data_IF_697473695112
#
_entry.id   IF_697473695112
#
_cell.length_a   1.000
_cell.length_b   1.000
_cell.length_c   1.000
_cell.angle_alpha   90.00
_cell.angle_beta   90.00
_cell.angle_gamma   90.00
#
_symmetry.space_group_name_H-M   'P 1'
#
loop_
_entity.id
_entity.type
_entity.pdbx_description
1 polymer ?
#
# COMPACT_ATOMS: atom_id res chain seq x y z
N UNK A 1 22.80 -29.56 81.03
CA UNK A 1 21.78 -28.37 81.08
C UNK A 1 21.76 -27.09 81.31
N UNK A 2 22.10 -26.72 80.03
CA UNK A 2 21.01 -25.27 79.83
C UNK A 2 21.56 -24.68 78.39
N UNK A 3 20.29 -24.69 77.72
CA UNK A 3 20.18 -24.16 76.29
C UNK A 3 20.42 -22.59 76.48
N UNK A 4 20.89 -22.08 75.51
CA UNK A 4 20.64 -20.63 74.82
C UNK A 4 21.00 -19.86 73.74
N UNK A 5 19.78 -20.44 72.60
CA UNK A 5 19.90 -19.13 71.62
C UNK A 5 21.08 -18.69 70.97
N UNK A 6 21.04 -18.81 69.39
CA UNK A 6 20.85 -18.24 68.02
C UNK A 6 20.59 -16.79 68.26
N UNK A 7 21.46 -16.22 67.53
CA UNK A 7 21.11 -15.02 66.60
C UNK A 7 21.97 -14.93 65.11
N UNK A 8 21.44 -15.41 64.23
CA UNK A 8 22.24 -15.42 63.10
C UNK A 8 21.40 -14.57 62.25
N UNK A 9 22.14 -13.24 61.58
CA UNK A 9 22.00 -12.28 60.85
C UNK A 9 22.06 -12.85 59.29
N UNK A 10 20.82 -13.23 58.69
CA UNK A 10 20.71 -12.43 57.59
C UNK A 10 20.31 -11.59 56.63
N UNK A 11 21.49 -11.53 55.45
CA UNK A 11 21.37 -10.33 54.78
C UNK A 11 20.62 -10.87 53.44
N UNK A 12 19.58 -9.89 53.17
CA UNK A 12 19.17 -10.01 51.84
C UNK A 12 19.78 -9.92 50.61
N UNK A 13 20.66 -10.48 50.11
CA UNK A 13 20.95 -9.94 48.64
C UNK A 13 20.31 -9.32 47.56
N UNK A 14 19.36 -8.29 47.82
CA UNK A 14 18.38 -7.74 46.73
C UNK A 14 19.44 -8.04 44.83
N UNK A 15 19.16 -9.37 43.95
CA UNK A 15 19.17 -8.98 42.72
C UNK A 15 18.32 -8.39 41.93
N UNK A 16 18.83 -7.39 41.73
CA UNK A 16 18.40 -6.25 40.47
C UNK A 16 18.82 -6.77 39.29
N UNK A 17 17.72 -7.82 38.83
CA UNK A 17 17.71 -8.08 37.73
C UNK A 17 17.12 -6.97 36.38
N UNK A 18 18.20 -6.27 35.83
CA UNK A 18 18.06 -5.12 34.88
C UNK A 18 17.64 -5.64 33.54
N UNK A 19 16.39 -5.64 33.24
CA UNK A 19 15.55 -5.66 31.84
C UNK A 19 16.35 -5.40 31.07
N UNK A 20 17.25 -5.81 30.55
CA UNK A 20 17.85 -5.34 29.22
C UNK A 20 16.46 -4.94 27.95
N UNK A 21 16.26 -4.19 27.97
CA UNK A 21 15.17 -3.80 26.51
C UNK A 21 16.35 -3.81 25.12
N UNK A 22 16.46 -5.04 24.80
CA UNK A 22 16.72 -5.13 23.38
C UNK A 22 16.45 -4.35 22.53
N UNK A 23 16.34 -3.24 22.01
CA UNK A 23 16.08 -2.28 20.80
C UNK A 23 16.97 -3.22 19.70
N UNK A 24 16.76 -3.85 19.12
CA UNK A 24 17.59 -4.46 18.02
C UNK A 24 16.82 -3.53 16.73
N UNK A 25 17.57 -2.85 16.92
CA UNK A 25 18.08 -2.26 15.64
C UNK A 25 19.04 -2.57 14.71
N UNK A 26 19.02 -3.92 13.99
CA UNK A 26 19.62 -4.30 13.14
C UNK A 26 19.73 -3.48 12.11
N UNK A 27 21.31 -3.47 11.54
CA UNK A 27 22.26 -2.89 10.53
C UNK A 27 21.59 -3.56 9.31
N UNK A 28 20.68 -2.90 8.78
CA UNK A 28 19.96 -3.78 7.50
C UNK A 28 21.22 -3.63 6.51
N UNK A 29 21.62 -4.61 5.68
CA UNK A 29 22.29 -4.66 4.25
C UNK A 29 21.63 -3.40 3.42
N UNK A 30 22.35 -2.81 2.69
CA UNK A 30 22.30 -1.44 2.04
C UNK A 30 21.78 -2.06 0.53
N UNK A 31 22.57 -3.31 0.38
CA UNK A 31 22.73 -3.45 -1.52
C UNK A 31 21.64 -4.16 -1.68
N UNK A 32 20.65 -4.58 -0.61
CA UNK A 32 19.17 -4.94 -0.90
C UNK A 32 18.20 -3.67 -1.22
N UNK A 33 18.25 -2.62 -0.65
CA UNK A 33 17.81 -1.68 -0.59
C UNK A 33 17.78 -1.21 -1.61
N UNK A 34 15.74 -0.90 -1.96
CA UNK A 34 15.39 -0.21 -3.56
C UNK A 34 14.22 -0.92 -3.75
N UNK A 35 13.54 -0.84 -4.77
CA UNK A 35 12.34 -1.30 -5.87
C UNK A 35 13.05 -2.35 -6.63
N UNK A 36 12.81 -3.35 -6.61
CA UNK A 36 12.92 -4.51 -7.51
C UNK A 36 11.78 -5.21 -8.00
N UNK A 37 11.67 -5.42 -10.00
CA UNK A 37 11.02 -6.15 -10.28
C UNK A 37 11.36 -7.03 -11.59
N UNK A 38 10.53 -7.49 -11.44
CA UNK A 38 10.86 -9.05 -12.97
C UNK A 38 11.11 -7.80 -14.27
N UNK A 39 11.66 -8.72 -15.34
CA UNK A 39 11.57 -8.17 -16.72
C UNK A 39 11.20 -7.07 -17.20
N UNK A 40 9.64 -7.37 -16.97
CA UNK A 40 8.76 -6.58 -17.45
C UNK A 40 8.88 -4.96 -16.84
N UNK A 41 8.94 -4.67 -15.89
CA UNK A 41 9.47 -3.09 -15.43
C UNK A 41 7.72 -2.77 -15.50
N UNK A 42 7.11 -3.75 -15.41
CA UNK A 42 5.29 -3.19 -15.16
C UNK A 42 4.61 -3.12 -13.93
N UNK A 43 4.80 -4.34 -13.06
CA UNK A 43 4.25 -4.63 -12.17
C UNK A 43 5.40 -4.02 -11.00
N UNK A 44 4.94 -2.60 -10.34
CA UNK A 44 5.69 -1.92 -9.44
C UNK A 44 5.01 -1.85 -8.20
N UNK A 45 5.51 -2.15 -6.82
CA UNK A 45 5.28 -1.91 -5.42
C UNK A 45 4.64 0.44 -5.08
N UNK A 46 4.31 0.03 -4.64
CA UNK A 46 3.60 1.48 -3.82
C UNK A 46 2.18 1.85 -4.69
N UNK A 47 1.80 3.17 -5.19
CA UNK A 47 0.25 3.59 -5.26
C UNK A 47 -0.42 3.30 -6.57
N UNK A 48 0.90 3.04 -7.32
CA UNK A 48 0.55 2.50 -8.43
C UNK A 48 0.25 1.51 -8.67
N UNK A 49 0.13 0.19 -7.68
CA UNK A 49 -0.59 -1.36 -7.86
C UNK A 49 -1.74 -1.05 -6.69
N UNK A 50 -1.33 -0.46 -5.41
CA UNK A 50 -2.69 -0.60 -4.18
C UNK A 50 -2.88 0.90 -3.45
N UNK A 51 -4.03 0.99 -4.10
CA UNK A 51 -5.04 2.76 -3.18
C UNK A 51 -5.71 1.77 -2.30
N UNK A 52 -4.69 2.63 -0.84
CA UNK A 52 -5.78 2.00 0.29
C UNK A 52 -6.80 3.36 0.84
N UNK A 53 -6.86 4.27 -0.11
CA UNK A 53 -8.28 4.98 0.24
C UNK A 53 -9.91 4.22 -0.23
N UNK A 54 -9.27 3.74 -1.59
CA UNK A 54 -10.55 3.07 -2.18
C UNK A 54 -10.49 1.41 -1.92
N UNK A 55 -9.42 0.65 -1.42
CA UNK A 55 -9.35 -0.50 -1.22
C UNK A 55 -9.23 -1.37 -2.27
N UNK A 56 -8.26 -1.05 -3.01
CA UNK A 56 -8.39 -1.65 -4.91
C UNK A 56 -7.18 -2.22 -5.09
N UNK A 57 -6.88 -2.76 -5.71
CA UNK A 57 -5.91 -3.51 -6.63
C UNK A 57 -5.66 -2.80 -8.10
N UNK A 58 -4.78 -2.24 -8.44
CA UNK A 58 -4.69 -1.46 -9.71
C UNK A 58 -4.03 -2.50 -10.72
N UNK A 59 -5.01 -2.96 -11.70
CA UNK A 59 -3.97 -3.90 -12.63
C UNK A 59 -2.85 -3.37 -13.66
N UNK A 60 -1.20 -3.80 -13.38
CA UNK A 60 -0.57 -3.31 -14.44
C UNK A 60 -0.85 -3.87 -15.53
N UNK A 61 0.08 -3.20 -16.59
CA UNK A 61 0.20 -3.39 -18.29
C UNK A 61 0.67 -4.74 -18.89
N UNK A 62 1.08 -5.47 -17.57
CA UNK A 62 2.17 -6.76 -17.84
C UNK A 62 2.45 -7.28 -16.64
N UNK A 63 2.31 -8.78 -16.45
CA UNK A 63 2.61 -9.28 -15.49
C UNK A 63 4.04 -9.38 -15.10
N UNK A 64 4.07 -9.59 -13.52
CA UNK A 64 5.20 -9.64 -13.21
C UNK A 64 5.16 -9.45 -11.30
N UNK A 65 6.43 -9.78 -11.00
CA UNK A 65 6.43 -9.59 -9.63
C UNK A 65 7.55 -8.62 -8.97
N UNK A 66 7.42 -7.65 -8.25
CA UNK A 66 8.28 -6.32 -7.80
C UNK A 66 8.41 -6.34 -6.06
N UNK A 67 9.46 -6.97 -5.34
CA UNK A 67 9.67 -6.16 -3.97
C UNK A 67 10.15 -4.78 -3.53
N UNK A 68 9.86 -4.25 -2.61
CA UNK A 68 10.41 -3.01 -2.30
C UNK A 68 11.06 -3.49 -0.34
N UNK A 69 12.34 -2.95 -0.48
CA UNK A 69 13.08 -2.94 0.91
C UNK A 69 13.46 -2.06 1.04
N UNK A 70 13.29 -1.28 2.46
CA UNK A 70 13.82 -0.28 3.05
C UNK A 70 14.40 -0.50 3.68
N UNK A 71 15.66 0.57 4.33
CA UNK A 71 16.71 0.54 4.99
C UNK A 71 16.41 0.67 6.65
N UNK A 72 15.19 0.70 6.97
CA UNK A 72 14.71 0.71 8.30
C UNK A 72 13.99 -0.77 8.45
N UNK A 73 14.15 -1.92 7.82
CA UNK A 73 13.66 -3.16 7.71
C UNK A 73 11.73 -3.42 7.63
N UNK A 74 11.11 -2.30 6.57
CA UNK A 74 9.92 -2.81 5.79
C UNK A 74 10.28 -3.08 4.80
N UNK A 75 8.87 -3.92 3.99
CA UNK A 75 9.08 -4.18 2.63
C UNK A 75 7.46 -4.23 2.11
N UNK A 76 7.67 -4.20 0.86
CA UNK A 76 6.13 -4.56 0.30
C UNK A 76 6.57 -5.39 -0.90
N UNK A 77 5.16 -6.24 -1.34
CA UNK A 77 5.10 -7.14 -2.24
C UNK A 77 4.39 -6.78 -3.29
N UNK A 78 4.58 -6.61 -4.45
CA UNK A 78 3.58 -6.54 -5.56
C UNK A 78 3.59 -7.74 -6.69
N UNK A 79 2.73 -9.17 -7.00
CA UNK A 79 2.49 -10.03 -7.71
C UNK A 79 1.34 -9.71 -8.40
N UNK A 80 1.18 -10.13 -9.82
CA UNK A 80 0.52 -10.13 -11.35
C UNK A 80 0.83 -11.18 -12.01
N UNK A 81 0.41 -12.10 -11.69
CA UNK A 81 0.55 -13.31 -12.21
C UNK A 81 -0.74 -14.16 -13.10
N UNK A 82 -0.69 -14.70 -14.00
CA UNK A 82 -1.71 -15.19 -15.13
C UNK A 82 -1.67 -16.87 -14.86
N UNK A 83 -2.47 -17.19 -14.38
CA UNK A 83 -3.09 -18.64 -13.88
C UNK A 83 -3.62 -19.76 -15.91
N UNK A 84 -2.71 -20.19 -16.01
CA UNK A 84 -2.80 -21.03 -16.99
C UNK A 84 -3.99 -22.39 -16.92
N UNK A 85 -5.04 -22.23 -18.00
CA UNK A 85 -6.01 -23.30 -17.78
C UNK A 85 -5.66 -24.58 -18.68
N UNK A 86 -4.99 -25.75 -18.25
CA UNK A 86 -4.73 -26.39 -19.18
C UNK A 86 -5.48 -27.29 -19.99
N UNK A 87 -6.79 -27.45 -19.32
CA UNK A 87 -8.22 -28.25 -19.72
C UNK A 87 -8.66 -27.02 -21.02
N UNK A 88 -8.84 -25.69 -20.38
CA UNK A 88 -9.66 -25.27 -21.37
C UNK A 88 -8.26 -23.50 -21.51
N UNK A 89 -7.71 -23.84 -23.05
CA UNK A 89 -6.53 -22.59 -22.63
C UNK A 89 -6.98 -20.92 -22.97
N UNK A 90 -8.00 -21.17 -23.46
CA UNK A 90 -8.90 -19.73 -23.83
C UNK A 90 -9.51 -19.05 -22.78
N UNK A 91 -9.42 -19.52 -21.63
CA UNK A 91 -9.78 -19.41 -20.49
C UNK A 91 -8.79 -19.53 -19.03
N UNK A 92 -7.75 -18.18 -19.42
CA UNK A 92 -6.83 -17.82 -18.64
C UNK A 92 -7.65 -17.20 -16.97
N UNK A 93 -7.00 -17.26 -15.83
CA UNK A 93 -7.45 -16.83 -15.14
C UNK A 93 -6.30 -15.85 -14.77
N UNK A 94 -6.16 -14.79 -13.84
CA UNK A 94 -5.19 -14.04 -13.22
C UNK A 94 -5.55 -13.60 -11.94
N UNK A 95 -4.30 -13.70 -10.85
CA UNK A 95 -3.77 -13.48 -9.64
C UNK A 95 -2.99 -12.22 -9.49
N UNK A 96 -3.31 -11.72 -8.32
CA UNK A 96 -2.77 -9.96 -8.00
C UNK A 96 -2.69 -10.10 -6.63
N UNK A 97 -1.76 -10.04 -5.80
CA UNK A 97 -1.39 -10.20 -4.78
C UNK A 97 -0.75 -9.12 -3.99
N UNK A 98 -0.98 -8.42 -3.37
CA UNK A 98 -0.30 -6.99 -2.41
C UNK A 98 0.31 -7.44 -0.87
N UNK A 99 0.94 -7.25 -0.17
CA UNK A 99 1.21 -7.26 0.66
C UNK A 99 2.48 -6.10 1.56
N UNK A 100 2.42 -5.93 2.13
CA UNK A 100 3.36 -4.90 3.57
C UNK A 100 3.57 -5.46 4.50
N UNK A 101 4.80 -5.15 5.00
CA UNK A 101 5.20 -5.22 6.55
C UNK A 101 6.56 -4.91 7.10
N UNK A 102 6.58 -6.09 7.68
CA UNK A 102 8.55 -6.08 8.56
C UNK A 102 9.60 -7.16 7.36
N UNK A 103 10.52 -7.19 7.01
CA UNK A 103 11.66 -8.24 7.02
C UNK A 103 12.76 -7.81 7.90
N UNK A 104 13.20 -9.65 7.90
CA UNK A 104 14.41 -9.64 8.63
C UNK A 104 15.39 -10.40 7.68
N UNK A 105 16.96 -10.15 7.95
CA UNK A 105 17.85 -10.70 7.79
C UNK A 105 18.38 -11.75 8.70
N UNK A 106 18.19 -13.05 8.61
CA UNK A 106 17.88 -13.92 9.53
C UNK A 106 20.39 -13.93 9.84
N UNK A 107 20.32 -14.75 10.77
CA UNK A 107 21.95 -14.42 10.73
C UNK A 107 22.15 -15.97 9.82
N UNK A 108 21.60 -17.09 9.63
CA UNK A 108 22.10 -17.71 8.45
C UNK A 108 22.11 -17.57 7.23
N UNK A 109 21.73 -16.23 6.56
CA UNK A 109 21.91 -15.68 5.70
C UNK A 109 20.47 -15.71 4.47
N UNK A 110 19.54 -16.19 6.06
CA UNK A 110 18.19 -16.08 5.26
C UNK A 110 17.00 -14.89 5.13
N UNK A 111 16.61 -14.29 4.79
CA UNK A 111 15.41 -13.55 4.00
C UNK A 111 14.13 -14.12 5.01
N UNK A 112 13.61 -13.53 5.63
CA UNK A 112 12.24 -13.73 6.59
C UNK A 112 11.13 -12.17 6.21
N UNK A 113 9.61 -12.28 5.50
CA UNK A 113 8.98 -11.22 5.40
C UNK A 113 7.34 -11.62 6.29
N UNK A 114 7.64 -10.74 7.00
CA UNK A 114 6.03 -10.39 8.05
C UNK A 114 5.69 -9.14 7.62
N UNK A 115 3.96 -10.21 6.53
CA UNK A 115 3.10 -9.11 6.48
C UNK A 115 2.53 -8.28 7.70
N UNK A 116 1.52 -7.32 7.76
CA UNK A 116 0.73 -6.71 8.40
C UNK A 116 -0.24 -7.09 8.18
N UNK A 117 -0.71 -8.69 9.22
CA UNK A 117 -2.06 -9.41 8.99
C UNK A 117 -3.06 -8.51 8.61
N UNK A 118 -3.70 -7.31 8.68
CA UNK A 118 -4.90 -6.77 8.67
C UNK A 118 -4.89 -5.79 6.82
N UNK A 119 -3.72 -6.06 6.51
CA UNK A 119 -3.56 -5.26 5.82
C UNK A 119 -3.17 -5.93 4.20
N UNK A 120 -2.87 -7.21 3.98
CA UNK A 120 -2.64 -7.76 3.05
C UNK A 120 -4.23 -7.91 1.54
N UNK A 121 -3.93 -7.91 0.72
CA UNK A 121 -5.28 -8.24 -0.25
C UNK A 121 -5.21 -8.48 -1.79
N UNK A 122 -5.94 -9.72 -2.21
CA UNK A 122 -5.78 -10.73 -3.20
C UNK A 122 -6.94 -10.79 -3.92
N UNK A 123 -6.69 -10.04 -5.45
CA UNK A 123 -7.54 -10.18 -6.24
C UNK A 123 -7.49 -11.48 -7.30
N UNK A 124 -8.51 -11.97 -7.67
CA UNK A 124 -8.45 -13.61 -8.29
C UNK A 124 -9.50 -13.36 -9.10
N UNK A 125 -9.07 -13.25 -11.11
CA UNK A 125 -9.94 -13.08 -11.92
C UNK A 125 -9.80 -14.03 -12.70
N UNK A 126 -11.31 -14.77 -12.79
CA UNK A 126 -11.63 -16.14 -13.65
C UNK A 126 -12.69 -15.62 -14.67
N UNK A 127 -12.27 -14.58 -15.67
CA UNK A 127 -13.66 -14.66 -16.80
C UNK A 127 -14.66 -15.26 -17.11
N UNK A 128 -14.08 -17.08 -17.48
CA UNK A 128 -14.73 -17.97 -17.54
C UNK A 128 -15.91 -18.53 -16.19
N UNK A 129 -15.44 -18.27 -15.33
CA UNK A 129 -16.24 -18.66 -13.93
C UNK A 129 -17.15 -17.78 -13.72
N UNK A 130 -16.82 -16.40 -13.77
CA UNK A 130 -18.25 -15.26 -13.18
C UNK A 130 -17.41 -14.23 -14.39
N UNK A 131 -18.28 -13.33 -14.05
CA UNK A 131 -18.12 -12.03 -14.95
C UNK A 131 -17.41 -10.46 -13.88
N UNK A 132 -17.43 -11.60 -12.46
CA UNK A 132 -16.81 -10.80 -10.86
C UNK A 132 -15.56 -10.79 -10.90
N UNK A 133 -14.91 -10.30 -10.12
CA UNK A 133 -13.52 -10.83 -9.85
C UNK A 133 -13.62 -10.91 -8.32
N UNK A 134 -12.90 -12.21 -7.53
CA UNK A 134 -13.23 -12.26 -6.08
C UNK A 134 -11.92 -11.48 -5.48
N UNK A 135 -12.35 -11.04 -4.76
CA UNK A 135 -11.72 -9.84 -3.66
C UNK A 135 -11.15 -10.28 -2.11
N UNK A 136 -9.72 -10.50 -2.16
CA UNK A 136 -10.05 -11.34 -0.42
C UNK A 136 -8.75 -10.87 -0.02
N UNK A 137 -8.41 -11.03 1.56
CA UNK A 137 -7.61 -10.63 2.28
C UNK A 137 -6.74 -11.73 1.82
N UNK A 138 -5.26 -10.88 1.80
CA UNK A 138 -4.10 -12.18 1.80
C UNK A 138 -3.06 -12.02 3.05
N UNK A 139 -3.01 -13.11 3.56
CA UNK A 139 -1.93 -12.95 4.89
C UNK A 139 -0.55 -14.02 4.56
N UNK A 140 0.61 -13.84 4.26
CA UNK A 140 1.47 -14.78 3.60
C UNK A 140 3.07 -14.27 4.63
N UNK A 141 3.11 -14.79 5.47
CA UNK A 141 4.53 -14.92 5.93
C UNK A 141 5.53 -15.75 4.74
N UNK A 142 6.70 -15.09 3.92
CA UNK A 142 7.57 -16.17 3.07
C UNK A 142 8.94 -15.79 3.62
N UNK A 143 9.47 -17.26 3.48
CA UNK A 143 11.08 -17.31 4.32
C UNK A 143 11.75 -17.56 2.76
N UNK A 144 12.86 -16.52 2.13
CA UNK A 144 13.72 -16.95 1.33
C UNK A 144 14.94 -17.64 2.08
N UNK A 145 15.56 -18.30 1.39
CA UNK A 145 16.20 -19.25 1.86
C UNK A 145 18.25 -18.15 1.83
N UNK A 146 17.84 -17.55 1.03
CA UNK A 146 18.96 -16.39 1.09
C UNK A 146 18.88 -15.87 -1.01
N UNK A 147 19.18 -14.53 -0.52
CA UNK A 147 19.51 -13.66 -1.45
C UNK A 147 20.64 -13.52 -2.25
N UNK A 148 20.71 -13.15 -3.54
CA UNK A 148 21.87 -12.73 -4.16
C UNK A 148 21.76 -11.15 -5.21
N UNK A 149 22.68 -10.28 -4.08
CA UNK A 149 22.81 -9.41 -4.98
C UNK A 149 23.69 -8.92 -6.19
N UNK A 150 23.37 -8.73 -7.06
CA UNK A 150 24.99 -9.00 -8.82
C UNK A 150 24.67 -7.99 -9.60
N UNK A 151 25.25 -7.38 -10.41
CA UNK A 151 25.40 -6.52 -11.44
C UNK A 151 25.32 -7.34 -12.75
N UNK A 152 24.45 -7.39 -13.69
CA UNK A 152 24.08 -8.08 -14.73
C UNK A 152 24.99 -7.87 -15.83
N UNK A 153 26.10 -8.77 -15.68
CA UNK A 153 26.71 -8.46 -17.21
C UNK A 153 26.33 -8.13 -18.54
N UNK A 154 25.48 -8.61 -19.36
CA UNK A 154 25.24 -7.84 -19.95
C UNK A 154 24.37 -6.29 -20.26
N UNK A 155 23.32 -6.17 -19.29
CA UNK A 155 22.58 -4.96 -18.91
C UNK A 155 23.71 -4.07 -18.16
N UNK A 156 24.33 -4.15 -17.34
CA UNK A 156 25.06 -3.43 -16.08
C UNK A 156 24.48 -2.64 -15.41
N UNK A 157 23.19 -3.68 -14.94
CA UNK A 157 21.81 -3.33 -14.01
C UNK A 157 21.97 -4.10 -12.49
N UNK A 158 21.68 -3.10 -11.60
CA UNK A 158 22.10 -4.40 -9.97
C UNK A 158 20.97 -5.63 -10.65
N UNK A 159 21.18 -6.39 -10.09
CA UNK A 159 20.27 -7.62 -10.22
C UNK A 159 19.72 -8.81 -8.92
N UNK A 160 18.90 -8.77 -8.70
CA UNK A 160 18.33 -9.29 -7.54
C UNK A 160 18.05 -10.91 -7.43
N UNK A 161 18.14 -11.73 -7.03
CA UNK A 161 17.96 -13.33 -6.97
C UNK A 161 17.85 -13.46 -6.02
N UNK A 162 16.30 -13.59 -5.58
CA UNK A 162 15.67 -14.37 -4.78
C UNK A 162 15.53 -15.83 -4.76
N UNK A 163 16.01 -16.87 -3.46
CA UNK A 163 15.47 -18.10 -3.75
C UNK A 163 15.10 -18.42 -2.58
N UNK A 164 13.32 -19.29 -3.09
CA UNK A 164 12.74 -19.76 -2.18
C UNK A 164 12.74 -20.11 -1.11
N UNK A 165 11.77 -20.71 -0.28
CA UNK A 165 12.46 -21.56 0.96
C UNK A 165 12.87 -22.88 0.58
N UNK A 166 13.00 -23.59 -0.34
CA UNK A 166 13.46 -24.96 -0.73
C UNK A 166 14.41 -24.41 -1.31
N UNK A 167 15.62 -23.37 -1.48
CA UNK A 167 16.41 -23.05 -2.37
C UNK A 167 16.03 -22.84 -4.13
N UNK A 168 14.84 -22.91 -4.56
CA UNK A 168 14.41 -22.98 -5.69
C UNK A 168 14.31 -21.49 -6.01
N UNK A 169 15.42 -21.45 -7.34
CA UNK A 169 15.46 -19.74 -7.86
C UNK A 169 14.24 -19.19 -7.50
N UNK A 170 14.14 -17.96 -7.66
CA UNK A 170 12.90 -17.37 -8.05
C UNK A 170 12.98 -16.52 -9.17
N UNK A 171 12.27 -16.23 -9.64
CA UNK A 171 12.17 -15.36 -11.27
C UNK A 171 13.20 -14.09 -10.64
N UNK A 172 14.52 -13.51 -11.60
CA UNK A 172 15.28 -12.72 -11.47
C UNK A 172 14.22 -11.27 -11.43
N UNK A 173 15.02 -10.14 -10.79
CA UNK A 173 14.40 -9.21 -10.46
C UNK A 173 15.64 -7.60 -10.66
N UNK A 174 15.40 -7.07 -11.28
CA UNK A 174 16.30 -5.68 -11.60
C UNK A 174 15.82 -4.59 -10.61
N UNK A 175 16.73 -3.75 -10.42
CA UNK A 175 16.43 -2.29 -9.84
C UNK A 175 15.92 -1.46 -10.53
N UNK A 176 14.36 -0.81 -10.25
CA UNK A 176 14.02 0.03 -10.75
C UNK A 176 14.13 1.54 -9.92
N UNK A 177 13.82 1.45 -8.53
CA UNK A 177 14.17 2.39 -7.78
C UNK A 177 14.66 2.64 -6.64
N UNK A 178 15.33 3.53 -6.34
CA UNK A 178 16.04 3.51 -5.44
C UNK A 178 16.42 5.34 -5.20
N UNK A 179 15.87 5.64 -3.79
CA UNK A 179 15.10 5.21 -2.51
C UNK A 179 13.96 4.31 -3.25
N UNK A 180 13.33 3.20 -2.20
CA UNK A 180 12.27 1.86 -2.38
C UNK A 180 11.07 3.04 -2.85
N UNK A 181 10.36 2.43 -4.20
CA UNK A 181 8.94 2.77 -3.68
C UNK A 181 7.64 1.91 -3.13
N UNK A 182 7.12 2.41 -2.45
CA UNK A 182 6.32 1.53 -1.32
C UNK A 182 4.74 2.45 -0.65
N UNK A 183 4.05 1.99 -0.41
CA UNK A 183 2.91 2.84 0.76
C UNK A 183 3.54 2.94 2.19
N UNK A 184 2.63 4.00 2.84
CA UNK A 184 3.44 4.00 4.30
C UNK A 184 3.61 2.56 5.28
N UNK A 185 4.72 2.23 5.76
CA UNK A 185 4.87 1.46 6.77
C UNK A 185 3.56 0.97 7.95
N UNK A 186 2.81 1.69 8.10
CA UNK A 186 2.01 1.69 9.22
C UNK A 186 0.57 0.94 8.50
N UNK A 187 0.14 0.45 9.97
CA UNK A 187 -1.31 -0.23 9.36
C UNK A 187 -2.20 0.66 8.56
N UNK A 188 -2.91 0.36 7.50
CA UNK A 188 -3.42 1.24 6.53
C UNK A 188 -5.19 0.90 6.54
N UNK A 189 -5.48 -0.50 7.41
CA UNK A 189 -6.64 -0.91 7.22
C UNK A 189 -7.03 -1.42 8.42
N UNK A 190 -7.35 -0.84 9.66
CA UNK A 190 -7.26 -1.89 10.80
C UNK A 190 -8.41 -2.04 11.00
N UNK A 191 -8.85 -3.76 11.44
CA UNK A 191 -10.01 -4.36 11.51
C UNK A 191 -10.12 -4.21 13.37
N UNK A 192 -11.14 -4.34 13.99
CA UNK A 192 -11.75 -3.85 15.34
C UNK A 192 -10.85 -4.72 15.85
N UNK A 193 -10.03 -6.43 15.95
CA UNK A 193 -9.27 -7.01 16.43
C UNK A 193 -7.93 -6.91 16.49
N UNK A 194 -7.39 -6.02 15.95
CA UNK A 194 -5.99 -5.12 15.80
C UNK A 194 -5.64 -4.11 15.83
N UNK A 195 -5.22 -4.41 17.14
CA UNK A 195 -5.15 -3.31 18.44
C UNK A 195 -3.94 -2.75 18.25
N UNK A 196 -4.66 -1.30 17.04
CA UNK A 196 -4.27 -0.30 16.75
C UNK A 196 -4.01 0.68 18.01
N UNK A 197 -2.10 0.83 17.91
CA UNK A 197 -1.63 1.92 18.72
C UNK A 197 -1.27 3.12 18.05
N UNK A 198 -2.66 3.85 17.81
CA UNK A 198 -2.27 5.34 17.85
C UNK A 198 -3.49 6.00 18.14
N UNK A 199 -3.63 7.02 19.14
CA UNK A 199 -4.08 8.37 19.56
C UNK A 199 -4.83 9.03 18.44
N UNK A 200 -6.02 8.57 18.05
CA UNK A 200 -6.34 10.05 17.22
C UNK A 200 -8.38 9.32 16.91
N UNK A 201 -9.17 9.84 17.91
CA UNK A 201 -10.59 9.80 17.46
C UNK A 201 -10.88 10.35 16.46
N UNK A 202 -11.26 9.88 15.56
CA UNK A 202 -11.92 10.40 13.76
C UNK A 202 -13.33 9.01 13.68
N UNK A 203 -14.31 9.31 13.98
CA UNK A 203 -15.39 8.83 13.87
C UNK A 203 -15.30 8.37 12.07
N UNK A 204 -15.44 7.61 11.51
CA UNK A 204 -15.48 7.45 10.19
C UNK A 204 -17.08 6.64 10.12
N UNK A 205 -18.21 7.70 9.85
CA UNK A 205 -19.34 7.30 9.25
C UNK A 205 -19.29 5.74 8.24
N UNK A 206 -19.85 4.88 8.07
CA UNK A 206 -20.03 3.70 7.96
C UNK A 206 -21.29 4.00 6.82
N UNK A 207 -21.02 3.86 5.00
CA UNK A 207 -21.95 3.80 4.45
C UNK A 207 -21.36 3.08 2.89
N UNK A 208 -22.51 2.59 2.93
CA UNK A 208 -22.59 1.17 1.83
C UNK A 208 -21.64 2.20 0.13
N UNK A 209 -21.45 1.69 -0.13
CA UNK A 209 -21.76 0.86 -1.56
C UNK A 209 -20.86 0.06 -2.00
N UNK A 210 -20.80 -1.31 -2.55
CA UNK A 210 -19.92 -2.31 -3.01
C UNK A 210 -19.44 -1.99 -4.57
N UNK A 211 -18.41 -0.99 -4.38
CA UNK A 211 -17.26 -0.60 -5.61
C UNK A 211 -17.27 -2.16 -6.43
N UNK A 212 -18.00 -2.55 -6.92
CA UNK A 212 -17.89 -3.72 -7.63
C UNK A 212 -17.04 -3.00 -9.24
N UNK A 213 -16.04 -3.10 -9.49
CA UNK A 213 -14.59 -2.53 -10.17
C UNK A 213 -15.23 -3.21 -11.71
N UNK A 214 -15.71 -2.69 -12.67
CA UNK A 214 -15.85 -2.99 -14.11
C UNK A 214 -14.29 -3.49 -15.09
N UNK A 215 -14.24 -4.49 -15.37
CA UNK A 215 -13.52 -4.88 -16.31
C UNK A 215 -12.91 -3.92 -17.48
N UNK A 216 -13.11 -2.90 -17.51
CA UNK A 216 -12.75 -1.51 -18.53
C UNK A 216 -12.81 -0.31 -18.57
N UNK A 217 -12.58 0.29 -17.09
CA UNK A 217 -11.79 1.34 -16.51
C UNK A 217 -10.39 1.41 -17.38
N UNK A 218 -10.27 1.93 -18.81
CA UNK A 218 -8.97 2.86 -18.39
C UNK A 218 -8.75 4.09 -17.90
N UNK A 219 -8.22 4.44 -17.23
CA UNK A 219 -7.84 5.77 -16.41
C UNK A 219 -6.77 6.29 -17.45
N UNK A 220 -7.20 7.29 -17.95
CA UNK A 220 -6.32 7.97 -18.94
C UNK A 220 -4.87 7.89 -18.07
N UNK A 221 -3.24 8.07 -18.46
CA UNK A 221 -2.25 7.77 -18.07
C UNK A 221 -2.30 8.95 -18.30
N UNK A 222 -2.39 9.99 -18.27
CA UNK A 222 -2.10 11.27 -18.38
C UNK A 222 -1.45 11.91 -17.31
N UNK A 223 -1.35 11.49 -16.22
CA UNK A 223 -0.57 11.56 -14.93
C UNK A 223 0.85 11.64 -14.33
N UNK A 224 1.43 10.28 -15.28
CA UNK A 224 2.65 10.37 -14.92
C UNK A 224 3.76 10.15 -16.14
N UNK A 225 4.18 11.66 -16.31
CA UNK A 225 4.71 11.56 -17.82
C UNK A 225 5.60 10.97 -18.62
N UNK A 226 4.78 10.47 -19.32
CA UNK A 226 5.27 9.63 -20.90
C UNK A 226 5.04 10.46 -22.21
N UNK A 227 6.58 11.41 -23.00
CA UNK A 227 5.64 12.48 -23.84
C UNK A 227 5.49 11.29 -24.94
N UNK A 228 4.04 11.89 -25.83
CA UNK A 228 4.22 11.77 -27.03
C UNK A 228 3.79 13.11 -27.49
N UNK A 229 4.41 13.42 -28.36
CA UNK A 229 4.18 15.32 -29.35
C UNK A 229 2.98 14.67 -29.96
N UNK A 230 1.81 15.54 -30.16
CA UNK A 230 1.25 16.24 -31.01
C UNK A 230 -0.48 16.07 -31.10
N UNK A 231 -0.87 16.81 -30.07
CA UNK A 231 -2.04 17.63 -30.52
C UNK A 231 -2.46 18.53 -29.31
N UNK A 232 -2.70 19.65 -29.95
CA UNK A 232 -2.70 21.25 -29.32
C UNK A 232 -4.06 21.23 -28.30
N UNK A 233 -4.25 21.72 -27.45
CA UNK A 233 -5.14 22.60 -27.13
C UNK A 233 -5.67 22.32 -25.56
N UNK A 234 -5.45 23.41 -24.72
CA UNK A 234 -6.11 24.09 -23.17
C UNK A 234 -6.53 23.29 -22.19
N UNK A 235 -5.58 23.93 -21.26
CA UNK A 235 -5.88 22.97 -19.82
C UNK A 235 -6.61 24.32 -18.92
N UNK A 236 -7.76 23.15 -18.41
CA UNK A 236 -8.74 23.38 -17.85
C UNK A 236 -8.43 23.32 -16.25
N UNK A 237 -8.10 24.14 -14.99
CA UNK A 237 -8.60 23.69 -13.70
C UNK A 237 -9.70 23.62 -13.62
N UNK A 238 -10.02 22.10 -12.98
CA UNK A 238 -11.57 22.16 -12.72
C UNK A 238 -11.88 22.49 -11.18
N UNK A 239 -12.21 23.48 -11.21
CA UNK A 239 -12.88 24.43 -9.89
C UNK A 239 -14.46 23.54 -9.72
N UNK A 240 -14.26 22.58 -8.53
CA UNK A 240 -15.62 22.30 -7.97
C UNK A 240 -16.52 23.43 -7.73
N UNK A 241 -17.05 24.07 -8.41
CA UNK A 241 -18.32 24.94 -7.95
C UNK A 241 -19.50 24.40 -7.66
N UNK A 242 -19.74 24.68 -6.19
CA UNK A 242 -21.01 23.86 -5.89
C UNK A 242 -22.12 24.90 -6.31
N UNK A 243 -22.76 23.61 -7.26
CA UNK A 243 -24.01 24.63 -7.54
C UNK A 243 -25.05 25.28 -6.78
N UNK A 244 -25.01 24.30 -5.68
CA UNK A 244 -25.93 24.90 -4.76
C UNK A 244 -25.93 26.61 -3.81
N UNK A 245 -24.44 26.59 -4.05
CA UNK A 245 -23.49 27.83 -3.54
C UNK A 245 -23.94 28.99 -4.77
N UNK A 246 -24.16 28.53 -5.85
CA UNK A 246 -24.46 29.18 -7.60
C UNK A 246 -26.14 29.47 -7.56
N UNK A 247 -26.65 29.15 -7.02
CA UNK A 247 -27.86 29.14 -6.59
C UNK A 247 -28.63 30.14 -6.25
N UNK A 248 -28.25 29.66 -4.68
CA UNK A 248 -28.36 30.82 -3.61
C UNK A 248 -27.67 32.28 -4.16
N UNK A 249 -26.81 32.57 -4.40
CA UNK A 249 -26.05 33.56 -4.99
C UNK A 249 -26.94 34.22 -6.33
N UNK A 250 -27.42 33.40 -7.30
CA UNK A 250 -28.45 33.97 -8.22
C UNK A 250 -29.76 34.33 -7.62
N UNK A 251 -30.37 33.67 -6.65
CA UNK A 251 -31.13 34.09 -6.21
C UNK A 251 -31.26 35.46 -5.37
N UNK A 252 -30.09 35.97 -4.55
CA UNK A 252 -29.47 36.67 -3.97
C UNK A 252 -29.77 38.33 -4.77
N UNK A 253 -28.84 38.22 -5.84
CA UNK A 253 -28.68 38.93 -7.17
C UNK A 253 -30.49 39.41 -7.64
N UNK A 254 -31.26 38.28 -7.58
CA UNK A 254 -32.41 38.58 -8.51
C UNK A 254 -33.00 39.45 -7.65
N UNK A 255 -32.84 39.21 -6.38
CA UNK A 255 -34.15 39.81 -5.10
C UNK A 255 -33.75 41.00 -5.01
N UNK A 256 -32.00 41.49 -4.92
CA UNK A 256 -31.44 42.77 -4.85
C UNK A 256 -31.57 43.42 -5.71
N UNK A 257 -31.33 43.22 -6.99
CA UNK A 257 -32.32 44.20 -8.52
C UNK A 257 -33.73 44.45 -8.60
N UNK A 258 -34.91 42.88 -7.93
CA UNK A 258 -36.17 43.64 -7.74
C UNK A 258 -36.01 44.63 -6.85
N UNK A 259 -35.14 44.87 -5.85
CA UNK A 259 -35.66 45.95 -4.99
C UNK A 259 -35.25 47.31 -5.03
N UNK A 260 -34.15 47.29 -5.99
CA UNK A 260 -33.37 47.87 -6.68
C UNK A 260 -34.55 48.91 -7.51
N UNK A 261 -34.73 48.47 -8.26
CA UNK A 261 -35.73 48.32 -9.88
C UNK A 261 -37.38 48.69 -9.24
N UNK A 262 -37.68 48.32 -8.20
CA UNK A 262 -38.66 48.86 -7.78
C UNK A 262 -39.04 49.32 -6.19
N UNK A 263 -37.71 49.88 -5.80
CA UNK A 263 -37.25 50.28 -4.48
C UNK A 263 -38.41 51.89 -4.22
N UNK A 264 -37.91 52.44 -3.26
CA UNK A 264 -39.69 53.37 -2.56
C UNK A 264 -39.63 54.53 -3.19
N UNK A 265 -38.38 54.96 -4.27
CA UNK A 265 -38.45 56.13 -5.28
C UNK A 265 -39.75 56.42 -6.32
N UNK A 266 -40.15 54.83 -6.32
CA UNK A 266 -41.19 55.01 -7.19
C UNK A 266 -42.80 54.50 -6.86
N UNK A 267 -42.49 54.28 -5.94
CA UNK A 267 -43.82 54.30 -5.21
C UNK A 267 -43.79 55.46 -3.90
N UNK A 268 -44.73 56.56 -4.27
CA UNK A 268 -44.72 57.39 -3.76
C UNK A 268 -45.43 57.70 -1.68
N UNK A 269 -44.46 56.95 -1.30
CA UNK A 269 -44.91 56.92 0.37
C UNK A 269 -43.72 57.60 0.74
N UNK A 270 -44.22 58.66 1.43
CA UNK A 270 -42.97 59.66 2.20
C UNK A 270 -43.72 58.26 3.89
N UNK A 271 -42.83 58.50 4.49
CA UNK A 271 -42.63 58.50 6.22
C UNK A 271 -43.68 59.13 6.47
#
# INVERSE_FOLDING_TARGET
MLLYTSLAAALPFLHLIGAQTTTSGGTWPTDIVGTWSTKSNQTLTGPGFYDPFTDRLIEPSRTGISYSFTSDGHFEEAYYRAIANPAMPSCPSAIMQWQHGAWVLNANGSLTTTPIDVDGRQLLSSPCDSDTSVYTRYNQTELFERYAVTTDPYHNIPRLDLFSFDGSPMNVMYLVYSPPQMLPTTTLNPTATGTATSTSKAKAKRGLDNADVPLNWKPNAQFFGAGDRGAAADGGVVHHINADRLWWIGLAMTGMGGLLYLGPRRMGITL
#
